data_IF_648312242367
#
_entry.id   IF_648312242367
#
_cell.length_a   1.000
_cell.length_b   1.000
_cell.length_c   1.000
_cell.angle_alpha   90.00
_cell.angle_beta   90.00
_cell.angle_gamma   90.00
#
_symmetry.space_group_name_H-M   'P 1'
#
loop_
_entity.id
_entity.type
_entity.pdbx_description
1 polymer ?
#
# COMPACT_ATOMS: atom_id res chain seq x y z
N UNK A 1 -1.79 17.09 19.24
CA UNK A 1 -1.68 16.54 19.93
C UNK A 1 -0.92 15.91 20.88
N UNK A 2 -1.47 15.10 22.42
CA UNK A 2 -0.60 14.55 23.15
C UNK A 2 -0.95 12.90 22.69
N UNK A 3 0.19 12.27 22.75
CA UNK A 3 0.89 11.33 22.67
C UNK A 3 -0.17 10.13 23.30
N UNK A 4 -0.92 9.07 22.61
CA UNK A 4 -1.97 8.07 23.42
C UNK A 4 -1.29 7.66 24.88
N UNK A 5 -1.08 7.10 26.14
CA UNK A 5 -0.55 6.70 27.10
C UNK A 5 -0.88 5.22 26.54
N UNK A 6 -0.46 4.53 26.28
CA UNK A 6 -0.80 3.57 26.59
C UNK A 6 -0.78 2.58 27.60
N UNK A 7 -1.98 2.12 28.46
CA UNK A 7 -2.13 1.82 29.78
C UNK A 7 -2.39 0.00 29.26
N UNK A 8 -0.80 -0.37 30.02
CA UNK A 8 -0.82 -1.77 30.06
C UNK A 8 -0.99 -1.86 31.79
N UNK A 9 -1.98 -2.51 31.83
CA UNK A 9 -2.41 -2.93 33.18
C UNK A 9 -1.31 -3.43 34.19
N UNK A 10 -1.01 -2.70 35.25
CA UNK A 10 0.21 -2.48 36.12
C UNK A 10 1.12 -1.92 36.15
N UNK A 11 1.20 -0.44 36.14
CA UNK A 11 2.43 0.55 36.36
C UNK A 11 2.38 1.20 35.69
N UNK A 12 2.14 2.59 35.48
CA UNK A 12 2.71 2.91 34.50
C UNK A 12 4.02 3.03 34.31
N UNK A 13 4.85 2.34 33.58
CA UNK A 13 5.55 2.98 32.69
C UNK A 13 5.35 3.88 31.59
N UNK A 14 6.17 4.92 31.84
CA UNK A 14 6.44 6.31 31.24
C UNK A 14 7.44 5.72 29.95
N UNK A 15 7.03 5.02 28.73
CA UNK A 15 7.44 4.44 27.80
C UNK A 15 8.15 5.56 26.82
N UNK A 16 9.33 6.18 26.81
CA UNK A 16 9.06 6.68 25.23
C UNK A 16 9.20 6.16 24.22
N UNK A 17 8.34 6.22 23.52
CA UNK A 17 7.85 5.51 22.52
C UNK A 17 8.16 6.52 21.07
N UNK A 18 9.08 6.31 19.83
CA UNK A 18 9.04 7.57 18.94
C UNK A 18 8.34 6.65 17.80
N UNK A 19 7.31 6.83 16.71
CA UNK A 19 6.62 6.22 15.86
C UNK A 19 7.08 6.32 14.98
N UNK A 20 7.35 5.75 14.05
CA UNK A 20 7.37 5.46 12.46
C UNK A 20 6.12 5.22 11.42
N UNK A 21 5.60 5.88 10.95
CA UNK A 21 4.63 5.18 9.83
C UNK A 21 5.06 5.28 8.94
N UNK A 22 4.22 3.66 7.66
CA UNK A 22 4.35 3.46 6.48
C UNK A 22 2.85 4.00 6.20
N UNK A 23 3.08 4.66 4.80
CA UNK A 23 1.75 4.73 3.92
C UNK A 23 1.25 3.93 3.27
N UNK A 24 -0.18 3.41 3.77
CA UNK A 24 -0.57 1.91 3.33
C UNK A 24 -2.18 2.14 2.80
N UNK A 25 -1.98 1.25 1.55
CA UNK A 25 -3.04 0.78 0.67
C UNK A 25 -3.82 -0.29 1.00
N UNK A 26 -3.36 -0.57 2.50
CA UNK A 26 -4.33 -2.29 2.82
C UNK A 26 -2.84 -3.39 2.50
N UNK A 27 -3.18 -4.31 3.28
CA UNK A 27 -2.70 -5.44 3.46
C UNK A 27 -3.37 -6.72 2.99
N UNK A 28 -2.51 -7.71 2.03
CA UNK A 28 -3.49 -8.93 1.45
C UNK A 28 -2.87 -10.10 2.32
N UNK A 29 -4.26 -10.47 2.30
CA UNK A 29 -4.17 -12.36 2.69
C UNK A 29 -2.68 -12.85 1.67
N UNK A 30 -1.39 -13.98 2.40
CA UNK A 30 -0.64 -14.31 1.71
C UNK A 30 -1.19 -15.40 0.74
N UNK A 31 -2.67 -15.74 0.60
CA UNK A 31 -3.39 -16.66 -0.09
C UNK A 31 -3.45 -15.96 -1.56
N UNK A 32 -3.00 -14.42 -1.58
CA UNK A 32 -3.05 -13.48 -2.95
C UNK A 32 -1.57 -14.43 -3.65
N UNK A 33 -0.46 -14.63 -2.68
CA UNK A 33 0.89 -15.25 -3.31
C UNK A 33 1.03 -16.60 -3.77
N UNK A 34 0.21 -17.42 -2.77
CA UNK A 34 -0.05 -18.90 -3.30
C UNK A 34 -0.86 -18.70 -4.57
N UNK A 35 -1.83 -17.82 -5.02
CA UNK A 35 -2.50 -18.01 -6.33
C UNK A 35 -2.08 -17.70 -7.09
N UNK A 36 -1.40 -16.62 -7.09
CA UNK A 36 -0.62 -15.87 -8.37
C UNK A 36 0.77 -16.99 -8.41
N UNK A 37 1.28 -17.40 -7.69
CA UNK A 37 2.11 -18.57 -7.81
C UNK A 37 1.35 -19.98 -8.69
N UNK A 38 0.11 -20.06 -8.23
CA UNK A 38 -0.70 -21.24 -9.04
C UNK A 38 -1.00 -20.87 -10.83
N UNK A 39 -1.19 -19.21 -11.00
CA UNK A 39 -1.54 -18.85 -12.22
C UNK A 39 -0.27 -18.95 -13.18
N UNK A 40 0.98 -18.91 -12.69
CA UNK A 40 2.43 -19.02 -12.87
C UNK A 40 2.25 -20.72 -13.60
N UNK A 41 2.51 -20.53 -15.21
CA UNK A 41 2.27 -21.88 -16.01
C UNK A 41 4.25 -22.58 -15.51
N UNK A 42 4.74 -22.39 -14.49
CA UNK A 42 6.42 -22.73 -13.76
C UNK A 42 5.98 -22.92 -12.62
N UNK A 43 7.02 -23.92 -11.65
CA UNK A 43 7.21 -23.89 -9.86
C UNK A 43 7.60 -22.66 -9.75
N UNK A 44 7.74 -21.73 -8.69
CA UNK A 44 8.09 -20.89 -8.72
C UNK A 44 8.86 -21.24 -6.82
N UNK A 45 9.56 -20.99 -6.41
CA UNK A 45 10.95 -20.93 -5.24
C UNK A 45 10.84 -19.74 -4.58
N UNK A 46 10.90 -18.90 -5.63
CA UNK A 46 11.23 -17.13 -4.45
C UNK A 46 10.06 -16.06 -5.48
N UNK A 47 9.62 -14.64 -4.79
CA UNK A 47 8.68 -14.12 -5.85
C UNK A 47 9.49 -12.54 -4.47
N UNK A 48 9.61 -11.81 -5.34
CA UNK A 48 9.84 -10.32 -5.01
C UNK A 48 8.98 -9.17 -5.33
N UNK A 49 8.24 -8.96 -4.64
CA UNK A 49 6.93 -7.62 -5.29
C UNK A 49 6.93 -7.01 -5.54
N UNK A 50 8.46 -5.85 -5.27
CA UNK A 50 8.75 -4.77 -5.52
C UNK A 50 10.66 -5.33 -5.53
N UNK A 51 11.05 -5.31 -6.62
CA UNK A 51 12.67 -5.12 -6.72
C UNK A 51 13.16 -4.42 -8.13
N UNK A 52 14.23 -4.70 -7.35
CA UNK A 52 14.96 -3.84 -9.06
C UNK A 52 14.65 -2.39 -9.13
N UNK A 53 14.99 -1.31 -8.35
CA UNK A 53 14.82 0.25 -8.87
C UNK A 53 13.16 0.58 -8.53
N UNK A 54 12.86 1.57 -9.16
CA UNK A 54 11.55 2.41 -8.62
C UNK A 54 10.80 2.26 -10.20
N UNK A 55 9.44 2.05 -10.31
CA UNK A 55 8.68 1.65 -9.29
C UNK A 55 8.94 -0.04 -8.53
N UNK A 56 10.35 -0.41 -9.32
CA UNK A 56 10.12 -1.60 -8.47
C UNK A 56 9.57 -2.94 -10.05
N UNK A 57 10.28 -4.06 -10.02
CA UNK A 57 9.01 -5.58 -10.92
C UNK A 57 9.16 -6.08 -10.15
N UNK A 58 7.83 -7.07 -10.79
CA UNK A 58 7.50 -8.09 -9.75
C UNK A 58 8.57 -9.43 -10.17
N UNK A 59 9.35 -9.59 -9.34
CA UNK A 59 10.44 -10.56 -9.99
C UNK A 59 9.64 -12.36 -9.36
N UNK A 60 9.77 -13.02 -10.24
CA UNK A 60 9.88 -14.65 -10.22
C UNK A 60 10.64 -15.15 -10.30
N UNK A 61 11.37 -16.10 -9.11
CA UNK A 61 12.55 -17.09 -9.44
C UNK A 61 11.47 -18.35 -9.69
N UNK A 62 11.90 -19.19 -10.55
CA UNK A 62 11.53 -20.40 -10.83
C UNK A 62 12.48 -21.47 -10.17
N UNK A 63 11.63 -22.82 -9.84
CA UNK A 63 13.04 -23.70 -9.35
C UNK A 63 14.14 -24.20 -9.98
N UNK A 64 14.21 -23.96 -11.04
CA UNK A 64 15.30 -24.11 -12.24
C UNK A 64 16.01 -22.87 -12.27
N UNK A 65 15.73 -21.90 -11.42
CA UNK A 65 16.54 -20.97 -11.49
C UNK A 65 16.46 -19.59 -12.46
N UNK A 66 15.47 -20.11 -12.93
CA UNK A 66 14.87 -18.61 -14.24
C UNK A 66 14.31 -17.72 -13.55
N UNK A 67 14.98 -16.48 -13.97
CA UNK A 67 14.12 -15.33 -13.53
C UNK A 67 13.18 -14.81 -14.19
N UNK A 68 11.69 -14.64 -14.29
CA UNK A 68 10.82 -13.37 -14.61
C UNK A 68 10.52 -12.22 -13.98
N UNK A 69 10.80 -11.30 -14.57
CA UNK A 69 10.10 -9.89 -14.31
C UNK A 69 8.94 -9.74 -14.97
N UNK A 70 8.29 -9.14 -14.34
CA UNK A 70 7.14 -7.84 -14.79
C UNK A 70 6.96 -6.88 -14.54
N UNK A 71 6.42 -5.88 -14.85
CA UNK A 71 6.27 -4.24 -14.60
C UNK A 71 5.45 -4.10 -13.44
N UNK A 72 5.80 -3.49 -12.52
CA UNK A 72 4.93 -3.26 -11.38
C UNK A 72 3.21 -2.98 -11.38
N UNK A 73 3.34 -2.46 -12.74
CA UNK A 73 1.85 -1.40 -13.08
C UNK A 73 1.50 -2.37 -13.98
N UNK A 74 -0.19 -2.89 -14.17
CA UNK A 74 -0.57 -3.62 -15.12
C UNK A 74 -0.09 -5.11 -14.97
N UNK A 75 0.70 -5.50 -13.84
CA UNK A 75 1.38 -7.15 -13.83
C UNK A 75 -0.12 -7.90 -13.03
N UNK A 76 -0.30 -9.04 -13.30
CA UNK A 76 -1.34 -9.83 -12.88
C UNK A 76 -1.35 -9.85 -11.00
N UNK A 77 0.07 -9.40 -10.42
CA UNK A 77 -0.06 -9.21 -8.85
C UNK A 77 -0.71 -8.03 -8.71
N UNK A 78 -0.51 -6.84 -9.60
CA UNK A 78 -1.33 -5.67 -9.12
C UNK A 78 -2.35 -5.51 -9.33
N UNK A 79 -3.14 -6.22 -10.25
CA UNK A 79 -4.18 -6.52 -10.38
C UNK A 79 -5.42 -7.30 -9.40
N UNK A 80 -4.42 -8.32 -8.86
CA UNK A 80 -4.76 -9.10 -7.84
C UNK A 80 -5.00 -8.29 -6.24
N UNK A 81 -4.10 -7.62 -6.73
CA UNK A 81 -4.29 -6.66 -5.26
C UNK A 81 -5.27 -5.53 -5.10
N UNK A 82 -5.79 -4.95 -6.50
CA UNK A 82 -6.33 -3.58 -6.81
C UNK A 82 -7.94 -4.44 -6.85
N UNK A 83 -8.26 -6.01 -7.00
CA UNK A 83 -9.79 -6.71 -6.94
C UNK A 83 -10.03 -6.26 -6.08
N UNK A 84 -9.55 -6.40 -4.54
CA UNK A 84 -9.32 -6.50 -3.71
C UNK A 84 -10.18 -7.92 -2.52
N UNK A 85 -10.40 -9.03 -3.52
CA UNK A 85 -10.79 -10.11 -3.06
C UNK A 85 -9.94 -10.93 -1.62
N UNK A 86 -7.81 -10.83 -2.17
CA UNK A 86 -7.01 -10.84 -1.26
C UNK A 86 -7.32 -10.11 0.11
N UNK A 87 -7.63 -8.66 -0.32
CA UNK A 87 -7.32 -7.44 0.92
C UNK A 87 -7.77 -8.60 2.32
N UNK A 88 -7.22 -7.78 3.51
CA UNK A 88 -7.70 -8.51 4.73
C UNK A 88 -8.55 -7.54 5.09
N UNK A 89 -9.61 -7.98 5.76
CA UNK A 89 -10.89 -7.36 6.13
C UNK A 89 -10.91 -6.09 7.02
N UNK A 90 -10.12 -6.00 7.64
CA UNK A 90 -10.00 -4.87 8.42
C UNK A 90 -9.14 -3.67 7.66
N UNK A 91 -8.45 -4.16 6.86
CA UNK A 91 -7.78 -3.35 5.88
C UNK A 91 -8.86 -2.06 5.06
N UNK A 92 -9.70 -2.98 4.92
CA UNK A 92 -11.53 -2.43 4.08
C UNK A 92 -11.76 -1.17 4.49
N UNK A 93 -12.20 -1.44 5.91
CA UNK A 93 -12.57 -0.35 6.98
C UNK A 93 -11.45 0.74 7.45
N UNK A 94 -10.08 0.47 7.27
CA UNK A 94 -9.00 1.25 7.26
C UNK A 94 -9.09 2.59 7.11
N UNK A 95 -9.03 3.67 7.41
CA UNK A 95 -9.15 5.16 7.05
C UNK A 95 -8.21 5.61 7.06
N UNK A 96 -6.95 5.03 7.99
CA UNK A 96 -5.55 6.04 7.83
C UNK A 96 -4.63 5.49 6.80
N UNK A 97 -4.46 6.64 6.01
CA UNK A 97 -3.63 5.91 4.32
C UNK A 97 -2.06 6.41 5.25
N UNK A 98 -1.50 7.76 5.69
CA UNK A 98 -0.43 8.28 6.11
C UNK A 98 -0.09 8.02 7.04
N UNK A 99 -0.11 7.11 8.28
CA UNK A 99 -0.15 6.66 9.42
C UNK A 99 -0.02 7.60 10.60
N UNK A 100 -1.04 8.47 10.19
CA UNK A 100 -1.74 10.12 10.39
C UNK A 100 -1.76 10.08 12.33
N UNK A 101 -0.99 8.97 13.21
CA UNK A 101 -0.93 8.73 14.23
C UNK A 101 0.65 8.82 15.01
N UNK A 102 1.07 8.73 13.45
CA UNK A 102 2.61 8.31 13.71
C UNK A 102 3.51 9.63 13.94
N UNK A 103 4.40 10.14 14.63
CA UNK A 103 5.38 11.43 14.55
C UNK A 103 6.04 11.66 13.22
N UNK A 104 6.40 10.46 12.74
CA UNK A 104 6.89 10.75 11.09
C UNK A 104 6.69 9.71 10.65
N UNK A 105 5.97 9.86 8.99
CA UNK A 105 5.49 9.12 8.47
C UNK A 105 6.30 8.91 6.79
N UNK A 106 6.25 7.98 5.88
CA UNK A 106 7.26 7.64 4.67
C UNK A 106 5.98 6.97 3.84
N UNK A 107 6.12 7.62 2.70
CA UNK A 107 5.22 7.18 1.51
C UNK A 107 5.79 7.36 -0.06
N UNK A 108 5.63 6.35 -0.69
CA UNK A 108 6.05 6.72 -2.47
C UNK A 108 5.71 7.68 -2.79
N UNK A 109 6.76 8.39 -3.18
CA UNK A 109 6.58 9.61 -3.83
C UNK A 109 5.75 9.50 -5.66
N UNK A 110 4.59 8.64 -6.26
CA UNK A 110 3.72 8.32 -7.47
C UNK A 110 3.43 9.73 -7.90
N UNK A 111 4.87 10.71 -8.28
CA UNK A 111 4.60 11.92 -9.40
C UNK A 111 5.16 11.03 -10.93
N UNK A 112 4.20 11.60 -11.85
CA UNK A 112 4.12 10.94 -13.15
C UNK A 112 5.80 11.30 -13.86
N UNK A 113 6.32 12.29 -13.60
CA UNK A 113 7.10 13.01 -14.11
C UNK A 113 8.41 12.61 -13.47
N UNK A 114 8.55 12.46 -12.08
CA UNK A 114 9.77 12.01 -11.40
C UNK A 114 10.06 10.16 -11.45
N UNK A 115 9.11 9.56 -12.20
CA UNK A 115 9.08 8.57 -12.53
C UNK A 115 9.58 8.33 -13.97
N UNK A 116 10.10 9.37 -14.83
CA UNK A 116 10.28 9.37 -15.86
C UNK A 116 11.79 9.30 -15.78
N UNK A 117 12.56 9.99 -14.33
CA UNK A 117 13.74 10.34 -14.63
C UNK A 117 14.88 9.68 -13.54
N UNK A 118 13.58 9.23 -12.09
CA UNK A 118 14.18 9.28 -11.03
C UNK A 118 13.99 7.04 -11.38
N UNK A 119 15.45 6.53 -11.26
CA UNK A 119 15.63 5.11 -11.21
C UNK A 119 15.56 4.51 -9.90
N UNK A 120 15.53 4.87 -8.46
CA UNK A 120 16.06 4.51 -7.54
C UNK A 120 14.71 4.49 -6.59
N UNK A 121 14.17 5.90 -6.84
CA UNK A 121 12.67 6.49 -5.99
C UNK A 121 12.97 7.34 -5.02
N UNK A 122 11.90 8.35 -5.00
CA UNK A 122 12.02 9.04 -3.15
C UNK A 122 11.42 8.84 -2.54
N UNK A 123 11.68 9.22 -1.57
CA UNK A 123 10.37 8.86 -0.62
C UNK A 123 9.70 10.38 0.15
N UNK A 124 8.82 10.53 -0.09
CA UNK A 124 8.03 11.60 0.66
C UNK A 124 7.80 11.10 2.48
N UNK A 125 8.05 12.30 2.88
CA UNK A 125 8.27 12.33 4.23
C UNK A 125 7.55 13.40 5.12
N UNK A 126 6.51 12.85 5.77
CA UNK A 126 5.43 13.72 6.59
C UNK A 126 5.90 13.76 8.01
N UNK A 127 6.47 14.90 8.52
CA UNK A 127 6.62 14.89 9.75
C UNK A 127 6.12 16.23 10.81
N UNK A 128 5.21 15.00 11.76
CA UNK A 128 4.25 15.81 12.98
C UNK A 128 4.66 16.34 14.37
N UNK A 129 5.76 16.19 14.40
CA UNK A 129 6.39 16.14 15.76
C UNK A 129 7.78 16.95 15.98
N UNK A 130 7.78 17.91 16.81
CA UNK A 130 9.18 18.59 17.02
C UNK A 130 10.13 17.65 16.87
N UNK A 131 9.99 16.68 17.86
CA UNK A 131 10.91 15.91 17.86
C UNK A 131 11.19 15.06 17.52
N UNK A 132 10.17 14.55 15.95
CA UNK A 132 10.79 14.01 14.60
C UNK A 132 10.92 15.19 13.65
N UNK A 133 11.17 16.46 13.39
CA UNK A 133 12.04 17.20 12.82
C UNK A 133 13.38 17.51 13.53
N UNK A 134 13.71 17.42 14.81
CA UNK A 134 14.91 17.39 15.61
C UNK A 134 16.01 16.42 14.86
N UNK A 135 15.17 14.83 15.04
CA UNK A 135 15.36 13.76 14.39
C UNK A 135 16.10 14.11 12.76
N UNK A 136 14.94 14.16 11.97
CA UNK A 136 15.38 14.44 11.10
C UNK A 136 16.63 15.66 10.11
N UNK A 137 16.46 16.53 11.14
CA UNK A 137 17.31 17.45 10.33
C UNK A 137 18.71 17.14 11.14
N UNK A 138 19.08 16.47 12.34
CA UNK A 138 20.28 15.95 12.84
C UNK A 138 20.70 14.51 11.36
N UNK A 139 19.58 14.07 11.21
CA UNK A 139 20.44 12.85 10.29
C UNK A 139 20.60 13.56 8.83
N UNK A 140 19.90 15.01 8.01
CA UNK A 140 20.27 15.43 6.97
C UNK A 140 21.53 16.19 7.79
N UNK A 141 21.81 16.75 8.94
CA UNK A 141 23.67 17.17 8.93
C UNK A 141 24.49 16.12 9.56
N UNK A 142 24.56 15.44 9.45
CA UNK A 142 25.32 13.72 9.63
C UNK A 142 25.31 13.50 7.85
N UNK A 143 24.50 14.19 6.95
CA UNK A 143 24.67 12.65 5.71
C UNK A 143 24.17 11.76 5.65
N UNK A 144 22.83 11.15 6.39
CA UNK A 144 22.47 9.89 6.41
C UNK A 144 21.10 10.22 5.55
N UNK A 145 20.67 11.32 5.49
CA UNK A 145 19.57 11.71 4.03
C UNK A 145 19.99 12.63 3.53
N UNK A 146 19.59 12.82 2.29
CA UNK A 146 19.36 13.97 1.43
C UNK A 146 17.76 14.61 0.87
N UNK A 147 17.62 16.15 1.24
CA UNK A 147 16.30 16.21 1.22
C UNK A 147 16.40 17.15 -0.52
N UNK A 148 15.62 16.50 -1.17
CA UNK A 148 15.89 16.72 -2.80
C UNK A 148 15.01 18.39 -3.06
N UNK A 149 14.11 18.28 -2.03
CA UNK A 149 13.02 19.51 -2.53
C UNK A 149 11.89 19.49 -1.28
N UNK A 150 10.72 20.59 -0.59
CA UNK A 150 10.10 20.53 0.37
C UNK A 150 8.46 20.31 -0.89
N UNK A 151 7.96 20.04 -0.32
CA UNK A 151 6.16 19.05 -0.96
C UNK A 151 5.32 20.30 -0.10
N UNK A 152 4.10 20.70 -0.97
CA UNK A 152 3.07 20.85 -0.30
C UNK A 152 2.30 19.73 0.48
N UNK A 153 1.31 20.37 0.89
CA UNK A 153 0.05 19.01 1.45
C UNK A 153 -0.75 18.82 0.03
N UNK A 154 -0.86 19.12 -0.94
CA UNK A 154 -1.51 18.98 -2.35
C UNK A 154 -0.94 18.12 -2.99
N UNK A 155 0.19 18.59 -3.43
CA UNK A 155 1.63 17.49 -4.28
C UNK A 155 1.49 16.16 -3.41
N UNK A 156 1.79 16.41 -2.40
CA UNK A 156 1.70 14.49 -1.48
C UNK A 156 -0.04 14.30 -1.49
N UNK A 157 -1.23 15.01 -1.50
CA UNK A 157 -2.19 14.51 -1.96
C UNK A 157 -2.62 13.63 -2.87
N UNK A 158 -2.18 14.38 -4.23
CA UNK A 158 -1.94 14.62 -5.61
C UNK A 158 -1.72 13.04 -6.06
N UNK A 159 0.05 12.77 -5.26
CA UNK A 159 0.75 11.20 -5.79
C UNK A 159 -0.56 10.13 -5.03
N UNK A 160 -1.38 10.07 -3.87
CA UNK A 160 -1.74 9.36 -3.34
C UNK A 160 -3.37 9.38 -3.60
N UNK A 161 -3.86 10.41 -4.18
CA UNK A 161 -5.58 10.32 -4.41
C UNK A 161 -6.40 9.02 -4.83
N UNK A 162 -5.73 8.26 -5.43
CA UNK A 162 -6.58 6.78 -5.53
C UNK A 162 -6.94 6.23 -4.53
N UNK A 163 -5.67 6.42 -3.33
CA UNK A 163 -6.20 5.50 -2.06
C UNK A 163 -6.67 6.57 -1.38
N UNK A 164 -6.69 7.92 -1.12
CA UNK A 164 -7.30 8.88 -0.12
C UNK A 164 -8.37 8.86 -0.66
N UNK A 165 -9.28 9.00 -2.08
CA UNK A 165 -10.58 8.63 -2.66
C UNK A 165 -10.71 7.13 -1.80
N UNK A 166 -10.31 6.17 -2.11
CA UNK A 166 -10.60 4.64 -1.46
C UNK A 166 -11.04 4.72 -0.24
N UNK A 167 -10.16 5.47 0.95
CA UNK A 167 -10.47 5.62 2.55
C UNK A 167 -10.94 6.39 3.08
N UNK A 168 -10.83 7.52 2.59
CA UNK A 168 -11.43 8.47 3.28
C UNK A 168 -12.41 9.25 2.42
N UNK A 169 -12.69 8.85 1.17
CA UNK A 169 -14.12 9.30 0.70
C UNK A 169 -15.56 8.48 0.67
N UNK A 170 -16.36 9.21 0.44
CA UNK A 170 -17.33 8.48 1.13
C UNK A 170 -17.74 6.89 0.36
N UNK A 171 -16.82 6.17 -0.59
CA UNK A 171 -16.81 4.68 -0.48
C UNK A 171 -17.66 3.92 0.33
N UNK A 172 -17.21 3.75 1.25
CA UNK A 172 -17.87 2.79 2.72
C UNK A 172 -19.70 2.90 3.16
N UNK A 173 -20.37 4.14 2.68
CA UNK A 173 -21.80 4.30 2.88
C UNK A 173 -22.16 4.26 1.38
N UNK A 174 -21.65 3.63 0.41
CA UNK A 174 -22.33 3.21 -0.71
C UNK A 174 -23.02 1.87 -0.74
N UNK A 175 -24.27 1.56 -1.11
CA UNK A 175 -25.08 0.43 -1.29
C UNK A 175 -23.83 -0.67 -2.46
N UNK A 176 -23.46 0.14 -3.49
CA UNK A 176 -22.67 -0.58 -4.54
C UNK A 176 -21.25 -1.07 -3.69
N UNK A 177 -20.89 -0.32 -2.76
CA UNK A 177 -19.81 -0.55 -2.40
C UNK A 177 -20.00 -2.17 -1.22
N UNK A 178 -20.83 -2.00 -0.46
CA UNK A 178 -21.55 -2.78 0.64
C UNK A 178 -21.03 -4.12 -0.38
N UNK A 179 -22.79 -4.32 -1.43
CA UNK A 179 -22.73 -5.28 -2.08
C UNK A 179 -21.44 -6.26 -3.10
N UNK A 180 -20.39 -4.96 -3.54
CA UNK A 180 -19.19 -5.94 -3.72
C UNK A 180 -18.53 -6.43 -2.68
N UNK A 181 -18.37 -5.49 -1.65
CA UNK A 181 -17.11 -6.62 -0.91
C UNK A 181 -18.38 -7.49 -0.06
N UNK A 182 -19.01 -7.84 0.15
CA UNK A 182 -20.18 -9.03 0.52
C UNK A 182 -19.62 -10.12 -0.64
N UNK A 183 -19.59 -9.54 -2.03
CA UNK A 183 -19.43 -10.28 -3.08
C UNK A 183 -17.92 -11.09 -3.03
N UNK A 184 -16.75 -10.16 -2.31
CA UNK A 184 -15.39 -10.70 -2.70
C UNK A 184 -15.60 -11.60 -1.11
N UNK A 185 -15.84 -11.36 -0.29
CA UNK A 185 -15.95 -11.32 1.41
C UNK A 185 -16.10 -13.15 0.95
N UNK A 186 -17.64 -13.59 0.39
CA UNK A 186 -18.14 -14.78 -0.46
C UNK A 186 -17.04 -15.56 -1.32
N UNK A 187 -16.41 -14.93 -1.92
CA UNK A 187 -15.37 -15.81 -2.94
C UNK A 187 -14.20 -16.08 -2.25
N UNK A 188 -14.06 -15.46 -1.28
CA UNK A 188 -12.62 -15.53 -0.17
C UNK A 188 -12.99 -16.63 0.90
N UNK A 189 -14.08 -16.48 1.20
CA UNK A 189 -14.58 -17.73 2.65
C UNK A 189 -14.84 -19.18 1.57
N UNK A 190 -15.33 -18.98 0.88
CA UNK A 190 -15.50 -20.45 -0.04
C UNK A 190 -14.31 -20.65 -1.09
N UNK A 191 -12.98 -20.13 -0.73
CA UNK A 191 -12.00 -20.29 -1.65
C UNK A 191 -12.53 -20.06 -3.15
N UNK A 192 -13.59 -19.61 -3.72
CA UNK A 192 -13.15 -19.41 -5.02
C UNK A 192 -12.86 -18.61 -6.05
N UNK A 193 -12.01 -17.95 -5.27
CA UNK A 193 -10.69 -17.15 -6.48
C UNK A 193 -9.33 -17.84 -6.37
N UNK A 194 -9.71 -19.73 -6.52
CA UNK A 194 -9.00 -20.48 -6.74
C UNK A 194 -9.45 -20.81 -8.42
N UNK A 195 -10.77 -20.98 -8.82
CA UNK A 195 -11.44 -20.97 -10.03
C UNK A 195 -11.15 -19.46 -11.01
N UNK A 196 -10.61 -18.13 -10.36
CA UNK A 196 -10.52 -17.48 -11.25
C UNK A 196 -9.11 -17.13 -12.09
N UNK A 197 -9.58 -16.33 -13.13
CA UNK A 197 -8.20 -16.76 -13.63
C UNK A 197 -7.98 -14.76 -14.02
N UNK A 198 -7.12 -14.38 -15.07
CA UNK A 198 -6.55 -13.25 -15.62
C UNK A 198 -7.99 -12.17 -15.79
N UNK A 199 -8.65 -12.54 -16.37
CA UNK A 199 -9.86 -11.76 -17.06
C UNK A 199 -10.87 -11.86 -15.54
N UNK A 200 -11.20 -12.17 -14.82
CA UNK A 200 -11.72 -11.99 -13.47
C UNK A 200 -11.27 -11.41 -12.96
N UNK A 201 -10.14 -11.06 -12.66
CA UNK A 201 -9.34 -10.15 -11.52
C UNK A 201 -9.66 -9.22 -12.07
N UNK A 202 -9.17 -8.66 -13.87
CA UNK A 202 -9.00 -7.47 -14.07
C UNK A 202 -10.44 -6.89 -13.93
N UNK A 203 -12.00 -7.77 -14.17
CA UNK A 203 -13.21 -7.13 -14.13
C UNK A 203 -13.20 -6.52 -12.59
N UNK A 204 -12.89 -6.99 -11.76
CA UNK A 204 -12.69 -7.05 -10.21
C UNK A 204 -12.20 -5.36 -10.25
N UNK A 205 -10.79 -5.88 -10.48
CA UNK A 205 -10.29 -4.18 -10.33
C UNK A 205 -10.45 -3.20 -11.13
N UNK A 206 -11.22 -3.30 -12.43
CA UNK A 206 -11.97 -2.10 -13.22
C UNK A 206 -13.11 -1.73 -12.43
N UNK A 207 -13.58 -2.60 -11.69
CA UNK A 207 -15.05 -2.36 -11.15
C UNK A 207 -14.58 -1.74 -9.93
N UNK A 208 -13.72 -1.73 -8.97
CA UNK A 208 -13.04 -1.17 -7.54
C UNK A 208 -13.19 0.45 -8.05
N UNK A 209 -12.20 0.57 -9.31
CA UNK A 209 -11.38 1.62 -9.56
C UNK A 209 -12.64 2.46 -9.65
N UNK A 210 -13.70 2.31 -10.80
CA UNK A 210 -14.83 2.64 -11.25
C UNK A 210 -15.38 3.10 -9.96
N UNK A 211 -15.50 2.56 -8.84
CA UNK A 211 -16.82 3.11 -7.68
C UNK A 211 -15.96 3.94 -6.77
N UNK A 212 -13.92 4.39 -6.88
CA UNK A 212 -13.37 4.82 -5.86
C UNK A 212 -13.73 6.02 -6.71
N UNK A 213 -13.27 6.57 -8.69
CA UNK A 213 -13.02 7.24 -9.25
C UNK A 213 -14.52 8.55 -8.67
N UNK A 214 -15.85 7.67 -8.41
CA UNK A 214 -16.94 8.06 -8.33
C UNK A 214 -16.53 8.89 -6.60
N UNK A 215 -15.87 8.87 -5.83
CA UNK A 215 -15.89 9.48 -4.78
C UNK A 215 -14.92 10.75 -5.21
N UNK A 216 -15.93 11.87 -4.33
CA UNK A 216 -15.23 12.99 -3.94
C UNK A 216 -14.53 13.18 -2.57
N UNK A 217 -13.73 13.57 -2.66
CA UNK A 217 -12.70 13.94 -0.97
C UNK A 217 -13.24 15.23 -0.31
#
# INVERSE_FOLDING_TARGET
>A
MPNPSFETGGGKADLDIFTIGVTCSGGMSYKATEQYKKLQNMPISKMFYRGDGWPGKNCLISSDGNKIEYVHNGSLFERMFSSQIFKNPGCRGCKDHFAEQAEISFCDFWNAEERKTESEGNSCVIIRSARADEYFSKMQKLGFIEVVRDLDEKEVADTQMHALKAKKGKLHSSIRYHVFTKAIDYIFAHNLYERLGIREYNYFCKFYRKLCEKQKL
#
